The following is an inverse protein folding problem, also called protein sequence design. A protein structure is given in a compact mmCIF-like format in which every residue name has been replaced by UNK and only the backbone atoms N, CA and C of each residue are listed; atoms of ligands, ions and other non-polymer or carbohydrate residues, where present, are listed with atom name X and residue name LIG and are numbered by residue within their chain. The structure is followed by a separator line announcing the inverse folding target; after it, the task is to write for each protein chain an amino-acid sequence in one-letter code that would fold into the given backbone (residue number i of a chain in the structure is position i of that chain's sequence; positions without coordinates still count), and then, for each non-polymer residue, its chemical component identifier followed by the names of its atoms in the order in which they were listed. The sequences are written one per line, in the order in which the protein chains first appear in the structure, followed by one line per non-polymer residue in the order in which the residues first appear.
data_IF_720199903065
#
_entry.id   IF_720199903065
#
_cell.length_a   1.000
_cell.length_b   1.000
_cell.length_c   1.000
_cell.angle_alpha   90.00
_cell.angle_beta   90.00
_cell.angle_gamma   90.00
#
_symmetry.space_group_name_H-M   'P 1'
#
loop_
_entity.id
_entity.type
_entity.pdbx_description
1 polymer ?
#
# COMPACT_ATOMS: atom_id res chain seq x y z
N UNK A 1 -11.33 -13.62 4.71
CA UNK A 1 -11.15 -14.13 2.95
C UNK A 1 -11.89 -13.64 1.95
N UNK A 2 -13.44 -13.05 2.23
CA UNK A 2 -13.75 -12.33 0.93
C UNK A 2 -13.51 -11.10 0.96
N UNK A 3 -12.96 -10.31 1.61
CA UNK A 3 -11.67 -9.02 1.24
C UNK A 3 -11.06 -9.59 0.70
N UNK A 4 -10.13 -10.84 0.98
CA UNK A 4 -9.10 -11.26 0.06
C UNK A 4 -9.47 -11.58 -1.32
N UNK A 5 -10.88 -12.18 -1.47
CA UNK A 5 -10.82 -12.80 -2.76
C UNK A 5 -11.11 -11.24 -3.85
N UNK A 6 -11.69 -10.27 -3.28
CA UNK A 6 -11.96 -9.27 -4.00
C UNK A 6 -10.73 -8.63 -4.12
N UNK A 7 -9.75 -8.33 -3.56
CA UNK A 7 -8.09 -8.02 -3.43
C UNK A 7 -7.81 -8.48 -4.44
N UNK A 8 -7.65 -10.07 -4.71
CA UNK A 8 -7.32 -11.13 -5.69
C UNK A 8 -7.49 -10.76 -7.12
N UNK A 9 -8.87 -11.01 -6.83
CA UNK A 9 -9.47 -10.38 -8.63
C UNK A 9 -8.85 -9.31 -8.68
N UNK A 10 -9.19 -7.95 -8.22
CA UNK A 10 -8.56 -6.52 -8.19
C UNK A 10 -7.02 -6.64 -8.98
N UNK A 11 -6.39 -7.39 -8.52
CA UNK A 11 -4.49 -7.96 -9.07
C UNK A 11 -4.79 -8.29 -9.83
N UNK A 12 -5.42 -9.56 -10.42
CA UNK A 12 -5.73 -10.15 -11.84
C UNK A 12 -5.86 -9.13 -12.88
N UNK A 13 -6.89 -8.38 -12.65
CA UNK A 13 -7.37 -7.75 -13.68
C UNK A 13 -6.43 -6.43 -13.81
N UNK A 14 -5.24 -6.10 -12.83
CA UNK A 14 -4.36 -5.41 -13.29
C UNK A 14 -3.05 -6.20 -13.98
N UNK A 15 -2.72 -7.51 -13.65
CA UNK A 15 -1.96 -8.13 -14.44
C UNK A 15 -2.37 -8.36 -16.06
N UNK A 16 -3.94 -8.14 -15.94
CA UNK A 16 -4.17 -8.53 -17.58
C UNK A 16 -4.20 -6.83 -18.70
N UNK A 17 -4.06 -5.95 -17.30
CA UNK A 17 -3.83 -4.34 -18.02
C UNK A 17 -2.48 -4.32 -18.60
N UNK A 18 -2.01 -4.91 -17.22
CA UNK A 18 -0.21 -4.29 -17.74
C UNK A 18 0.82 -5.42 -18.06
N UNK A 19 0.18 -6.35 -18.33
CA UNK A 19 1.00 -7.76 -19.57
C UNK A 19 1.88 -6.85 -20.05
N UNK A 20 1.85 -5.93 -21.33
CA UNK A 20 2.79 -5.76 -22.38
C UNK A 20 3.60 -4.66 -21.56
N UNK A 21 3.77 -4.61 -20.32
CA UNK A 21 4.53 -3.90 -19.51
C UNK A 21 5.28 -4.53 -18.18
N UNK A 22 4.49 -5.33 -18.08
CA UNK A 22 5.27 -6.68 -17.13
C UNK A 22 6.18 -7.79 -17.83
N UNK A 23 6.02 -7.69 -18.98
CA UNK A 23 7.04 -8.35 -19.89
C UNK A 23 8.53 -7.90 -20.41
N UNK A 24 8.87 -6.78 -20.06
CA UNK A 24 10.01 -5.61 -20.22
C UNK A 24 10.25 -5.36 -19.07
N UNK A 25 9.78 -5.87 -18.29
CA UNK A 25 10.30 -5.40 -16.15
C UNK A 25 10.40 -6.88 -15.70
N UNK A 26 12.01 -7.03 -15.29
CA UNK A 26 12.64 -8.21 -15.42
C UNK A 26 11.58 -8.98 -13.15
N UNK A 27 11.15 -7.91 -12.41
CA UNK A 27 10.36 -8.56 -11.88
C UNK A 27 9.36 -8.81 -11.90
N UNK A 28 8.58 -8.63 -13.37
CA UNK A 28 7.25 -9.11 -13.20
C UNK A 28 7.04 -9.96 -14.81
N UNK A 29 8.14 -10.11 -15.90
CA UNK A 29 8.14 -10.64 -16.89
C UNK A 29 8.02 -12.65 -16.79
N UNK A 30 7.99 -13.07 -15.67
CA UNK A 30 7.08 -14.14 -15.06
C UNK A 30 5.68 -14.41 -14.78
N UNK A 31 5.11 -13.27 -15.26
CA UNK A 31 3.90 -13.47 -14.46
C UNK A 31 2.99 -13.52 -15.93
N UNK A 32 2.21 -14.97 -15.21
CA UNK A 32 1.14 -16.02 -16.36
C UNK A 32 0.58 -14.97 -17.40
N UNK A 33 0.67 -13.85 -17.23
CA UNK A 33 -0.56 -13.57 -18.43
C UNK A 33 0.88 -12.50 -19.64
N UNK A 34 1.83 -12.26 -18.81
CA UNK A 34 2.61 -11.58 -19.41
C UNK A 34 3.74 -12.70 -19.97
N UNK A 35 3.97 -13.41 -19.50
CA UNK A 35 4.88 -14.83 -20.40
C UNK A 35 3.79 -15.74 -21.15
N UNK A 36 2.22 -15.47 -21.60
CA UNK A 36 1.55 -16.10 -22.25
C UNK A 36 1.08 -17.53 -21.70
N UNK A 37 1.35 -18.26 -20.51
CA UNK A 37 1.04 -19.38 -20.12
C UNK A 37 -0.78 -19.14 -19.90
N UNK A 38 -1.52 -18.30 -19.91
CA UNK A 38 -2.46 -17.78 -19.41
C UNK A 38 -3.18 -16.90 -20.30
N UNK A 39 -4.13 -16.97 -21.24
CA UNK A 39 -4.82 -16.12 -21.83
C UNK A 39 -5.43 -14.82 -21.05
N UNK A 40 -5.52 -13.69 -21.43
CA UNK A 40 -6.44 -12.64 -20.64
C UNK A 40 -7.76 -13.26 -20.68
N UNK A 41 -8.78 -13.52 -21.59
CA UNK A 41 -10.31 -13.91 -20.99
C UNK A 41 -9.71 -14.86 -20.32
N UNK A 42 -9.45 -16.09 -19.77
CA UNK A 42 -9.30 -17.01 -19.06
C UNK A 42 -8.92 -16.27 -17.36
N UNK A 43 -7.94 -15.17 -17.66
CA UNK A 43 -7.96 -14.75 -16.32
C UNK A 43 -8.75 -13.50 -16.14
N UNK A 44 -9.07 -12.90 -16.76
CA UNK A 44 -10.51 -12.01 -16.33
C UNK A 44 -11.45 -13.03 -16.14
N UNK A 45 -12.35 -14.12 -16.65
CA UNK A 45 -12.88 -15.32 -16.12
C UNK A 45 -12.96 -15.38 -14.84
N UNK A 46 -12.03 -15.94 -14.36
CA UNK A 46 -10.81 -16.68 -13.48
C UNK A 46 -10.99 -15.34 -12.35
N UNK A 47 -10.82 -13.78 -12.37
CA UNK A 47 -11.08 -12.94 -11.72
C UNK A 47 -12.50 -12.32 -11.48
N UNK A 48 -12.92 -12.18 -12.27
CA UNK A 48 -14.69 -12.71 -11.83
C UNK A 48 -14.96 -13.58 -10.79
N UNK A 49 -15.01 -14.65 -11.13
CA UNK A 49 -15.34 -15.95 -10.45
C UNK A 49 -14.67 -15.77 -9.00
N UNK A 50 -13.21 -15.45 -8.81
CA UNK A 50 -13.17 -15.17 -7.46
C UNK A 50 -14.00 -14.25 -6.80
N UNK A 51 -14.04 -12.75 -7.60
CA UNK A 51 -14.49 -11.37 -7.34
C UNK A 51 -15.53 -11.82 -6.62
N UNK A 52 -16.67 -12.72 -7.45
CA UNK A 52 -18.28 -13.20 -6.94
C UNK A 52 -18.01 -13.93 -5.60
N UNK A 53 -17.27 -15.03 -5.65
CA UNK A 53 -16.96 -15.81 -4.76
C UNK A 53 -16.67 -14.97 -3.17
N UNK A 54 -15.83 -13.51 -3.04
CA UNK A 54 -15.59 -12.68 -2.25
C UNK A 54 -16.91 -11.99 -2.07
N UNK A 55 -17.58 -11.28 -3.00
CA UNK A 55 -18.63 -10.75 -2.71
C UNK A 55 -19.58 -11.46 -1.90
N UNK A 56 -19.81 -12.98 -2.72
CA UNK A 56 -20.95 -14.02 -1.92
C UNK A 56 -20.74 -13.79 -0.52
N UNK A 57 -19.18 -14.43 0.13
CA UNK A 57 -18.47 -14.60 1.62
C UNK A 57 -19.05 -13.28 2.41
N UNK A 58 -18.59 -11.93 1.54
CA UNK A 58 -18.69 -10.88 2.70
C UNK A 58 -20.29 -10.68 2.71
N UNK A 59 -21.69 -11.07 1.96
CA UNK A 59 -22.71 -10.98 2.23
C UNK A 59 -23.15 -11.97 3.12
N UNK A 60 -22.51 -13.40 3.27
CA UNK A 60 -22.81 -14.62 3.97
C UNK A 60 -22.32 -14.06 5.43
N UNK A 61 -21.53 -13.18 5.74
CA UNK A 61 -20.78 -13.46 6.99
C UNK A 61 -20.21 -11.83 7.78
N UNK A 62 -20.91 -10.97 6.61
CA UNK A 62 -20.71 -9.65 7.05
C UNK A 62 -21.83 -8.57 6.62
N UNK A 63 -21.84 -7.51 6.55
CA UNK A 63 -22.68 -6.54 6.14
C UNK A 63 -22.63 -5.50 5.19
N UNK A 64 -23.54 -5.06 4.34
CA UNK A 64 -23.89 -4.31 3.55
C UNK A 64 -22.81 -2.98 3.67
N UNK A 65 -22.81 -2.16 4.23
CA UNK A 65 -21.12 -1.30 4.23
C UNK A 65 -20.12 -1.60 4.02
N UNK A 66 -19.40 -3.12 4.75
CA UNK A 66 -18.16 -3.70 4.36
C UNK A 66 -18.26 -3.84 2.77
N UNK A 67 -19.04 -4.27 2.17
CA UNK A 67 -19.08 -5.09 0.76
C UNK A 67 -19.03 -4.04 -0.15
N UNK A 68 -19.86 -2.69 -0.14
CA UNK A 68 -19.87 -1.30 -0.89
C UNK A 68 -18.43 -0.82 -0.84
N UNK A 69 -17.79 -0.97 0.59
CA UNK A 69 -16.21 -0.34 0.51
C UNK A 69 -15.42 -1.32 -0.14
N UNK A 70 -15.47 -2.70 -0.22
CA UNK A 70 -14.95 -3.56 -0.94
C UNK A 70 -14.89 -3.29 -2.68
N UNK A 71 -16.32 -3.06 -2.61
CA UNK A 71 -16.56 -3.02 -4.18
C UNK A 71 -15.67 -1.70 -4.73
N UNK A 72 -15.99 -0.56 -3.98
CA UNK A 72 -15.20 0.67 -3.89
C UNK A 72 -13.64 1.11 -3.92
N UNK A 73 -13.24 -0.09 -3.19
CA UNK A 73 -11.88 -0.25 -3.07
C UNK A 73 -11.33 -0.64 -4.64
N UNK A 74 -11.91 -2.19 -5.10
CA UNK A 74 -11.67 -3.01 -5.85
C UNK A 74 -11.78 -2.28 -7.57
N UNK A 75 -12.72 -1.26 -7.33
CA UNK A 75 -13.30 -0.36 -8.76
C UNK A 75 -12.04 0.74 -8.52
N UNK A 76 -11.95 1.56 -7.46
CA UNK A 76 -10.91 2.23 -7.43
C UNK A 76 -9.39 1.69 -7.99
N UNK A 77 -9.04 0.39 -7.20
CA UNK A 77 -7.59 0.07 -7.65
C UNK A 77 -7.49 -0.76 -9.38
N UNK A 78 -8.76 -1.16 -9.49
CA UNK A 78 -8.48 -1.99 -10.64
C UNK A 78 -8.73 -1.13 -12.17
N UNK A 79 -9.67 -0.45 -12.08
CA UNK A 79 -10.27 0.69 -13.31
C UNK A 79 -9.58 1.84 -12.91
N UNK A 80 -9.47 2.95 -11.96
CA UNK A 80 -9.27 4.44 -11.37
C UNK A 80 -7.69 4.56 -11.36
N UNK A 81 -7.15 3.47 -11.01
CA UNK A 81 -5.43 3.54 -10.55
C UNK A 81 -4.87 3.18 -11.50
N UNK A 82 -5.65 1.63 -11.76
CA UNK A 82 -4.68 0.88 -12.94
C UNK A 82 -4.58 1.10 -14.52
N UNK A 83 -5.83 1.59 -15.06
CA UNK A 83 -6.27 2.19 -16.08
C UNK A 83 -5.83 3.87 -16.82
N UNK A 84 -6.10 4.62 -15.59
CA UNK A 84 -5.61 5.96 -15.66
C UNK A 84 -4.65 6.54 -14.84
N UNK A 85 -4.52 6.31 -14.04
CA UNK A 85 -3.41 7.38 -12.76
C UNK A 85 -2.52 6.62 -12.88
N UNK A 86 -1.90 5.22 -12.95
CA UNK A 86 -0.56 4.66 -12.68
C UNK A 86 -0.06 5.58 -14.42
N UNK A 87 -0.66 5.79 -15.09
CA UNK A 87 0.14 6.70 -16.71
C UNK A 87 -0.03 8.06 -16.36
N UNK A 88 -0.94 8.20 -15.68
CA UNK A 88 -1.29 10.06 -16.12
C UNK A 88 -0.23 10.50 -15.11
N UNK A 89 -0.02 10.01 -14.06
CA UNK A 89 0.42 11.70 -12.82
C UNK A 89 1.77 10.93 -12.04
N UNK A 90 2.83 11.48 -11.73
CA UNK A 90 3.92 11.06 -10.97
C UNK A 90 3.30 10.91 -9.46
N UNK A 91 1.97 10.89 -9.30
CA UNK A 91 1.52 11.40 -7.68
C UNK A 91 0.38 10.20 -7.59
N UNK A 92 0.82 9.24 -9.34
CA UNK A 92 0.25 7.93 -8.76
C UNK A 92 0.14 6.74 -7.63
N UNK A 93 1.34 7.05 -6.94
CA UNK A 93 1.77 5.86 -5.63
C UNK A 93 0.75 6.55 -5.08
N UNK A 94 0.42 8.21 -4.81
CA UNK A 94 0.05 8.66 -3.50
C UNK A 94 -1.38 8.48 -3.81
N UNK A 95 -2.17 8.69 -4.93
CA UNK A 95 -3.17 8.55 -5.12
C UNK A 95 -4.04 7.29 -4.81
N UNK A 96 -2.99 6.30 -5.96
CA UNK A 96 -3.14 5.33 -5.59
C UNK A 96 -2.90 3.91 -4.52
N UNK A 97 -2.22 4.65 -3.58
CA UNK A 97 -2.16 4.44 -2.04
C UNK A 97 -3.33 4.00 -1.29
N UNK A 98 -4.52 5.27 -1.24
CA UNK A 98 -5.29 4.84 -0.91
C UNK A 98 -6.43 3.37 -0.89
N UNK A 99 -6.41 2.95 -2.07
CA UNK A 99 -6.88 1.72 -2.32
C UNK A 99 -6.31 0.36 -1.49
N UNK A 100 -4.71 0.89 -1.46
CA UNK A 100 -3.90 -0.16 -0.28
C UNK A 100 -3.98 0.33 1.24
N UNK A 101 -4.69 1.30 1.47
CA UNK A 101 -4.48 1.84 2.87
C UNK A 101 -5.82 1.13 3.17
N UNK A 102 -7.15 0.42 2.37
CA UNK A 102 -8.33 0.55 2.90
C UNK A 102 -8.68 -0.74 4.04
N UNK A 103 -7.73 -2.21 3.81
CA UNK A 103 -7.94 -2.90 4.60
C UNK A 103 -7.99 -2.79 6.30
N UNK A 104 -7.37 -1.95 7.03
CA UNK A 104 -7.77 -1.39 8.24
C UNK A 104 -9.20 -1.35 8.57
N UNK A 105 -9.83 -0.60 7.59
CA UNK A 105 -10.92 0.02 7.58
C UNK A 105 -11.98 -0.51 7.74
N UNK A 106 -12.60 -2.08 6.50
CA UNK A 106 -12.71 -3.20 5.66
C UNK A 106 -12.81 -4.03 6.83
N UNK A 107 -11.92 -4.32 7.96
CA UNK A 107 -12.02 -4.79 8.45
C UNK A 107 -12.41 -4.62 10.03
N UNK A 108 -12.77 -3.41 10.49
CA UNK A 108 -13.15 -2.54 11.12
C UNK A 108 -14.60 -2.79 11.06
N UNK A 109 -15.51 -2.22 10.07
CA UNK A 109 -16.56 -2.57 9.13
C UNK A 109 -17.34 -3.64 9.05
N UNK A 110 -16.32 -4.58 8.81
CA UNK A 110 -16.64 -6.20 8.63
C UNK A 110 -17.19 -6.54 10.09
N UNK A 111 -16.35 -6.06 11.17
CA UNK A 111 -16.83 -6.28 12.65
C UNK A 111 -18.10 -5.29 13.40
N UNK A 112 -18.12 -4.15 13.07
CA UNK A 112 -18.93 -3.37 14.02
C UNK A 112 -19.81 -3.00 12.99
N UNK A 113 -20.08 -2.90 11.99
CA UNK A 113 -20.68 -1.99 11.25
C UNK A 113 -20.69 -0.97 10.49
N UNK A 114 -19.93 -0.10 11.07
CA UNK A 114 -19.46 1.71 10.93
C UNK A 114 -18.69 1.79 10.74
N UNK A 115 -18.16 3.08 10.18
CA UNK A 115 -17.23 3.93 9.88
C UNK A 115 -17.07 4.66 10.94
N UNK A 116 -15.38 4.15 12.06
CA UNK A 116 -15.35 4.60 12.95
C UNK A 116 -13.72 5.44 13.03
N UNK A 117 -13.91 6.46 13.87
CA UNK A 117 -12.39 8.12 13.80
C UNK A 117 -10.87 6.87 13.70
N UNK A 118 -11.12 5.40 15.10
CA UNK A 118 -9.72 4.60 14.84
C UNK A 118 -9.87 4.27 14.11
N UNK A 119 -10.45 3.91 12.88
CA UNK A 119 -10.14 2.72 12.02
C UNK A 119 -9.37 3.51 10.50
N UNK A 120 -10.09 5.14 10.64
CA UNK A 120 -9.63 5.80 10.14
C UNK A 120 -8.24 6.76 10.57
N UNK A 121 -7.51 6.28 11.50
CA UNK A 121 -6.56 6.70 11.96
C UNK A 121 -5.84 5.81 11.28
N UNK A 122 -5.96 4.03 11.47
CA UNK A 122 -4.92 3.00 10.89
C UNK A 122 -4.95 3.30 8.98
N UNK A 123 -6.19 3.70 8.41
CA UNK A 123 -6.08 3.86 7.02
C UNK A 123 -5.15 5.34 6.67
N UNK A 124 -4.68 6.40 7.55
CA UNK A 124 -4.26 7.22 7.29
C UNK A 124 -2.50 7.08 7.85
N UNK A 125 -2.02 5.94 8.59
CA UNK A 125 -0.62 5.65 8.73
C UNK A 125 -0.50 4.90 7.55
N UNK A 126 -1.29 4.27 7.22
CA UNK A 126 -0.73 2.66 5.94
C UNK A 126 -0.71 4.32 4.61
N UNK A 127 -2.02 4.83 4.21
CA UNK A 127 -1.87 6.12 3.49
C UNK A 127 -0.22 7.06 3.58
N UNK A 128 -0.54 7.33 4.87
CA UNK A 128 1.26 8.26 4.85
C UNK A 128 2.11 7.39 4.85
N UNK A 129 2.69 6.03 4.94
CA UNK A 129 3.65 5.37 5.20
C UNK A 129 3.65 4.82 3.43
N UNK A 130 2.79 4.94 2.39
CA UNK A 130 2.69 4.52 1.35
C UNK A 130 3.84 4.97 0.35
N UNK A 131 3.70 6.83 0.26
CA UNK A 131 4.93 7.11 -0.63
C UNK A 131 6.20 6.58 0.29
N UNK A 132 6.53 6.96 1.23
CA UNK A 132 8.33 6.96 1.31
C UNK A 132 8.39 5.07 1.05
N UNK A 133 7.69 4.68 0.88
CA UNK A 133 7.49 2.80 0.96
C UNK A 133 8.37 3.23 -0.77
N UNK A 134 7.34 3.03 -1.13
CA UNK A 134 6.93 3.08 -2.82
C UNK A 134 7.96 3.51 -3.34
N UNK A 135 8.12 4.89 -3.28
CA UNK A 135 9.26 5.89 -4.06
C UNK A 135 10.69 5.59 -3.55
N UNK A 136 10.92 4.74 -2.09
CA UNK A 136 12.41 4.54 -1.74
C UNK A 136 12.48 2.91 -3.15
N UNK A 137 12.01 2.32 -3.16
CA UNK A 137 11.77 1.20 -4.17
C UNK A 137 11.88 1.80 -5.88
N UNK A 138 10.97 2.95 -5.89
CA UNK A 138 11.07 3.51 -7.31
C UNK A 138 12.52 4.31 -7.62
N UNK A 139 13.38 4.55 -6.69
CA UNK A 139 14.32 5.13 -6.72
C UNK A 139 15.82 4.46 -7.18
N UNK A 140 15.73 2.89 -6.52
CA UNK A 140 16.51 1.87 -6.70
C UNK A 140 16.30 1.56 -8.45
N UNK A 141 15.19 1.29 -8.65
CA UNK A 141 14.66 0.93 -9.91
C UNK A 141 14.17 2.21 -11.01
N UNK A 142 14.81 3.27 -10.82
CA UNK A 142 14.55 4.06 -11.32
C UNK A 142 14.69 3.88 -12.78
N UNK A 143 16.11 3.40 -13.78
CA UNK A 143 15.45 2.87 -15.11
C UNK A 143 15.47 1.81 -15.44
N UNK A 144 14.41 0.85 -14.77
CA UNK A 144 13.97 -0.14 -15.35
C UNK A 144 12.08 0.49 -15.56
N UNK A 145 11.99 1.76 -14.92
CA UNK A 145 10.63 2.42 -14.47
C UNK A 145 10.52 3.21 -16.07
N UNK A 146 11.95 4.04 -15.97
CA UNK A 146 12.13 4.64 -17.37
C UNK A 146 11.99 4.27 -18.62
N UNK A 147 12.68 2.93 -18.74
CA UNK A 147 12.28 2.05 -19.82
C UNK A 147 11.24 1.40 -20.83
N UNK A 148 9.90 1.48 -19.83
CA UNK A 148 9.06 1.28 -20.08
C UNK A 148 7.77 2.51 -20.11
N UNK A 149 8.45 3.87 -19.88
CA UNK A 149 7.38 5.05 -19.54
C UNK A 149 6.71 5.14 -18.59
N UNK A 150 6.73 4.42 -17.43
CA UNK A 150 5.97 5.15 -16.30
C UNK A 150 6.70 5.96 -15.66
N UNK A 151 5.53 6.95 -15.71
CA UNK A 151 6.34 8.56 -14.84
C UNK A 151 6.42 8.04 -13.52
N UNK A 152 7.02 7.79 -13.01
CA UNK A 152 7.43 7.39 -11.53
C UNK A 152 8.09 9.25 -11.09
N UNK A 153 8.01 9.57 -9.75
CA UNK A 153 8.44 10.20 -9.68
C UNK A 153 10.15 10.51 -9.49
N UNK A 154 10.46 9.65 -9.41
CA UNK A 154 12.67 9.59 -9.91
C UNK A 154 12.40 9.44 -11.00
N UNK A 155 12.12 9.54 -12.02
CA UNK A 155 11.92 9.46 -13.70
C UNK A 155 11.56 10.76 -14.04
N UNK A 156 10.56 11.33 -13.65
CA UNK A 156 9.88 12.56 -13.65
C UNK A 156 10.58 13.95 -13.21
N UNK A 157 10.94 13.84 -12.09
CA UNK A 157 11.47 15.00 -10.80
C UNK A 157 12.72 14.62 -10.81
N UNK A 158 13.32 13.70 -10.92
CA UNK A 158 14.81 13.13 -10.54
C UNK A 158 14.85 12.88 -9.42
N UNK A 159 15.76 12.02 -8.60
CA UNK A 159 15.79 11.50 -7.49
C UNK A 159 16.09 12.11 -6.69
N UNK A 160 16.91 13.64 -6.57
CA UNK A 160 16.91 14.53 -5.25
C UNK A 160 15.72 14.98 -4.97
N UNK A 161 14.73 15.42 -5.59
CA UNK A 161 13.39 15.52 -5.14
C UNK A 161 12.59 14.78 -4.46
N UNK A 162 12.75 13.00 -5.22
CA UNK A 162 12.18 12.03 -4.66
C UNK A 162 12.91 11.68 -3.34
N UNK A 163 13.61 11.85 -3.14
CA UNK A 163 14.26 12.02 -1.93
C UNK A 163 13.85 13.02 -1.03
N UNK A 164 13.81 13.93 -1.08
CA UNK A 164 13.02 14.87 -0.47
C UNK A 164 11.70 14.85 0.08
N UNK A 165 11.19 14.43 -1.14
CA UNK A 165 9.80 14.01 -0.74
C UNK A 165 9.47 12.50 0.43
N UNK A 166 10.24 11.90 0.20
CA UNK A 166 9.97 10.59 1.26
C UNK A 166 10.79 10.96 2.45
N UNK A 167 11.85 11.93 2.88
CA UNK A 167 12.29 12.57 4.28
C UNK A 167 11.12 13.29 4.95
N UNK A 168 10.21 14.10 3.80
CA UNK A 168 9.30 14.89 4.43
C UNK A 168 8.27 13.68 4.50
N UNK A 169 7.63 13.26 4.14
CA UNK A 169 6.92 11.93 3.69
C UNK A 169 6.82 10.98 5.19
N UNK A 170 7.88 10.55 5.45
CA UNK A 170 8.46 10.04 7.05
C UNK A 170 8.24 11.13 7.84
N UNK A 171 8.65 12.47 8.13
CA UNK A 171 8.25 13.47 8.81
C UNK A 171 6.86 13.26 9.38
N UNK A 172 5.56 13.49 8.10
CA UNK A 172 4.70 13.58 8.29
C UNK A 172 4.22 12.03 9.04
N UNK A 173 4.95 11.20 8.71
CA UNK A 173 4.14 9.45 8.96
C UNK A 173 4.45 9.17 10.95
N UNK A 174 6.03 9.94 11.48
CA UNK A 174 5.84 10.00 12.56
C UNK A 174 5.09 10.89 13.45
N UNK A 175 4.59 11.97 12.75
CA UNK A 175 3.51 12.82 13.82
C UNK A 175 1.55 11.73 13.25
N UNK A 176 1.65 11.43 12.08
CA UNK A 176 0.04 10.47 11.90
C UNK A 176 0.57 9.56 12.82
N UNK A 177 1.61 8.57 13.03
CA UNK A 177 1.62 7.47 13.98
C UNK A 177 1.53 7.99 15.46
N UNK A 178 2.04 9.14 16.17
CA UNK A 178 1.47 9.49 17.37
C UNK A 178 -0.01 9.83 17.50
N UNK A 179 -1.22 9.82 16.19
CA UNK A 179 -2.31 10.36 16.75
C UNK A 179 -3.27 8.98 17.21
N UNK A 180 -2.97 8.06 17.33
CA UNK A 180 -3.69 7.08 18.07
C UNK A 180 -3.36 7.11 19.46
N UNK A 181 -2.40 7.57 19.84
CA UNK A 181 -1.91 7.63 21.30
C UNK A 181 -2.50 9.24 21.79
N UNK A 182 -2.69 10.19 21.05
CA UNK A 182 -3.38 11.38 21.45
C UNK A 182 -4.70 11.30 21.39
N UNK A 183 -5.49 10.61 20.95
CA UNK A 183 -6.69 10.14 20.87
C UNK A 183 -7.47 8.82 22.34
N UNK A 184 -6.15 8.31 22.43
CA UNK A 184 -6.60 7.61 23.32
C UNK A 184 -6.90 6.30 22.84
N UNK A 185 -6.62 5.61 21.16
CA UNK A 185 -6.88 4.59 21.22
C UNK A 185 -5.80 3.63 21.26
N UNK A 186 -4.10 4.19 21.44
CA UNK A 186 -3.30 3.01 22.62
C UNK A 186 -2.93 3.67 23.34
N UNK A 187 -2.06 2.79 24.68
CA UNK A 187 -1.47 3.28 25.89
C UNK A 187 0.24 4.03 25.16
N UNK A 188 0.95 3.83 26.38
CA UNK A 188 2.37 4.70 26.38
C UNK A 188 3.29 3.57 25.84
N UNK A 189 3.07 2.25 25.61
CA UNK A 189 3.53 0.99 25.51
C UNK A 189 3.86 1.74 23.83
N UNK A 190 2.32 1.76 23.21
CA UNK A 190 2.50 1.86 21.37
C UNK A 190 3.62 3.35 21.46
N UNK A 191 3.30 4.46 22.13
CA UNK A 191 3.89 5.16 22.13
C UNK A 191 5.61 5.28 21.87
N UNK A 192 5.96 4.23 22.55
CA UNK A 192 7.70 4.39 22.87
C UNK A 192 7.62 3.19 21.84
N UNK A 193 6.91 2.74 21.43
CA UNK A 193 7.53 1.48 20.05
C UNK A 193 7.40 2.47 18.59
N UNK A 194 6.13 2.93 18.52
CA UNK A 194 6.53 3.66 17.13
C UNK A 194 7.18 4.88 17.16
N UNK A 195 7.65 5.69 18.15
CA UNK A 195 9.01 6.55 18.23
C UNK A 195 9.85 5.57 18.12
N UNK A 196 10.35 4.56 18.39
CA UNK A 196 11.84 3.87 18.19
C UNK A 196 11.19 3.47 16.60
N UNK A 197 10.84 2.79 16.25
CA UNK A 197 10.54 2.11 14.81
C UNK A 197 10.27 3.93 14.01
N UNK A 198 9.79 4.63 14.25
CA UNK A 198 9.81 5.78 13.05
C UNK A 198 11.28 6.68 13.30
N UNK A 199 11.69 6.75 14.12
CA UNK A 199 13.16 7.32 14.34
C UNK A 199 14.10 6.55 13.60
N UNK A 200 14.06 4.94 13.68
CA UNK A 200 14.92 4.32 12.69
C UNK A 200 14.43 4.57 11.17
N UNK A 201 13.20 4.85 10.82
CA UNK A 201 12.41 4.96 9.84
C UNK A 201 13.11 6.20 9.12
N UNK A 202 13.02 7.46 9.98
CA UNK A 202 13.58 8.73 9.32
C UNK A 202 15.37 8.82 9.48
N UNK A 203 15.59 8.06 10.10
CA UNK A 203 17.65 7.58 9.90
C UNK A 203 17.82 7.40 8.57
N UNK A 204 17.04 6.59 8.28
CA UNK A 204 16.96 5.36 6.87
C UNK A 204 16.75 6.36 5.86
N UNK A 205 15.60 7.26 6.14
CA UNK A 205 14.83 8.46 5.25
C UNK A 205 16.04 9.52 4.65
N UNK A 206 16.93 9.89 5.97
CA UNK A 206 18.23 10.96 6.20
C UNK A 206 19.60 9.97 5.42
N UNK A 207 19.76 9.28 5.59
CA UNK A 207 20.40 8.49 4.64
C UNK A 207 20.36 8.39 3.24
N UNK A 208 19.30 8.11 3.01
CA UNK A 208 18.75 7.70 1.58
C UNK A 208 19.41 9.55 1.16
N UNK A 209 18.50 10.31 1.86
CA UNK A 209 18.51 11.82 1.53
C UNK A 209 20.24 12.00 1.06
N UNK A 210 20.95 11.66 1.75
CA UNK A 210 22.53 12.49 1.69
C UNK A 210 23.51 11.21 0.74
N UNK A 211 22.63 10.12 0.53
CA UNK A 211 23.85 8.62 0.21
C UNK A 211 23.68 9.17 -1.19
N UNK A 212 24.67 8.90 -2.07
CA UNK A 212 24.85 8.73 -3.66
C UNK A 212 24.52 6.74 -3.65
N UNK A 213 24.79 6.27 -2.79
CA UNK A 213 24.42 4.53 -2.93
C UNK A 213 23.20 4.32 -2.85
N UNK A 214 23.44 3.77 -4.55
CA UNK A 214 21.97 2.94 -5.42
C UNK A 214 21.42 2.32 -4.44
N UNK A 215 22.07 1.53 -3.43
CA UNK A 215 21.46 0.68 -2.53
C UNK A 215 20.81 1.26 -1.40
N UNK A 216 21.16 2.32 -1.18
CA UNK A 216 20.52 3.56 -0.22
C UNK A 216 18.89 2.95 -0.10
N UNK A 217 18.17 3.13 -1.27
CA UNK A 217 16.95 2.85 -1.71
C UNK A 217 16.22 1.64 -1.25
N UNK A 218 16.87 0.32 -1.60
CA UNK A 218 16.37 -0.91 -1.14
C UNK A 218 16.47 -1.30 0.43
N UNK A 219 17.40 -0.93 1.13
CA UNK A 219 17.39 -0.65 2.41
C UNK A 219 16.62 0.01 2.88
N UNK A 220 16.73 1.17 3.00
CA UNK A 220 15.16 2.11 3.15
C UNK A 220 13.95 1.52 3.02
N UNK A 221 13.60 0.77 1.52
CA UNK A 221 12.33 -0.04 1.22
C UNK A 221 12.14 -1.34 2.27
N UNK A 222 13.24 -1.52 2.18
CA UNK A 222 13.37 -2.65 3.28
C UNK A 222 12.52 -3.00 4.90
N UNK A 223 13.28 -2.10 5.02
CA UNK A 223 12.86 -1.17 7.01
C UNK A 223 11.61 -0.61 6.57
N UNK A 224 11.39 -0.40 5.67
CA UNK A 224 9.40 0.21 5.45
C UNK A 224 9.09 -0.72 6.08
N UNK A 225 8.78 -2.27 5.32
CA UNK A 225 8.23 -3.33 5.43
C UNK A 225 8.12 -3.63 6.96
N UNK A 226 9.43 -3.77 7.45
CA UNK A 226 10.00 -4.06 9.08
C UNK A 226 9.27 -2.71 9.60
N UNK A 227 9.17 -1.91 9.74
CA UNK A 227 8.55 -0.86 10.26
C UNK A 227 6.98 -0.94 10.35
N UNK A 228 6.57 -1.49 9.51
CA UNK A 228 5.20 -1.24 9.67
C UNK A 228 4.48 -2.13 10.34
N UNK A 229 5.32 -3.39 9.86
CA UNK A 229 4.92 -5.10 10.61
C UNK A 229 5.04 -4.87 12.08
N UNK A 230 6.26 -4.39 12.78
CA UNK A 230 6.39 -4.60 13.97
C UNK A 230 5.67 -3.33 14.47
N UNK A 231 4.99 -1.98 13.66
CA UNK A 231 4.17 -1.19 14.29
C UNK A 231 2.45 -1.86 14.61
N UNK A 232 2.02 -2.48 13.89
CA UNK A 232 0.83 -3.29 13.63
C UNK A 232 1.29 -4.81 14.80
N UNK A 233 2.35 -5.22 15.18
CA UNK A 233 2.34 -5.56 16.33
C UNK A 233 2.61 -5.07 17.75
N UNK A 234 3.12 -3.94 17.82
CA UNK A 234 2.97 -3.30 18.94
C UNK A 234 1.58 -3.22 19.49
N UNK A 235 0.70 -2.25 17.95
CA UNK A 235 -0.46 -2.10 18.36
C UNK A 235 -1.50 -3.18 19.16
N UNK A 236 -1.22 -4.43 18.69
CA UNK A 236 -2.21 -5.21 19.06
C UNK A 236 -1.21 -5.65 20.66
N UNK A 237 -0.30 -5.37 20.82
CA UNK A 237 0.61 -6.00 22.43
C UNK A 237 -0.16 -5.01 23.23
N UNK A 238 0.08 -3.48 22.76
CA UNK A 238 -0.23 -2.37 23.61
C UNK A 238 -1.32 -2.58 24.20
N UNK A 239 -2.98 -2.76 22.92
CA UNK A 239 -4.25 -3.24 23.08
C UNK A 239 -4.47 -4.23 24.50
N UNK A 240 -3.99 -5.67 24.07
CA UNK A 240 -4.25 -6.98 24.66
C UNK A 240 -3.70 -6.80 25.87
N UNK A 241 -2.95 -6.09 26.48
CA UNK A 241 -1.58 -6.31 27.51
C UNK A 241 -2.32 -5.18 28.24
N UNK A 242 -2.84 -3.83 27.95
CA UNK A 242 -3.51 -2.54 28.69
C UNK A 242 -4.82 -1.85 28.33
N UNK A 243 -5.53 -2.38 27.58
CA UNK A 243 -6.86 -2.20 26.82
C UNK A 243 -7.91 -3.24 27.38
N UNK A 244 -7.75 -4.33 28.36
CA UNK A 244 -8.76 -5.26 28.62
C UNK A 244 -9.06 -5.45 29.94
#
# INVERSE_FOLDING_TARGET
MGIAFCAASAAIVNHVVDRHVDDKMARTIGRPVADGRIKPLQAIMFSAFIGCCGVAILHMFTNALTIWLTLASLVGYAFIYTMFLKRATPQNIVIGGLAGAAPPLLGWTAVTGEIHHNALLLVLIIFAWTPPHFWALAVHRKDEYAKVGIPMLPVTHGERYTKINIFLYTLLLLVVTTLPYLTGMFGVLYLVGELLLGLIFLYWAVVMLRSKDKDAGIKTFRYSITYLTLLFIVMLVDHYLFQI
#
